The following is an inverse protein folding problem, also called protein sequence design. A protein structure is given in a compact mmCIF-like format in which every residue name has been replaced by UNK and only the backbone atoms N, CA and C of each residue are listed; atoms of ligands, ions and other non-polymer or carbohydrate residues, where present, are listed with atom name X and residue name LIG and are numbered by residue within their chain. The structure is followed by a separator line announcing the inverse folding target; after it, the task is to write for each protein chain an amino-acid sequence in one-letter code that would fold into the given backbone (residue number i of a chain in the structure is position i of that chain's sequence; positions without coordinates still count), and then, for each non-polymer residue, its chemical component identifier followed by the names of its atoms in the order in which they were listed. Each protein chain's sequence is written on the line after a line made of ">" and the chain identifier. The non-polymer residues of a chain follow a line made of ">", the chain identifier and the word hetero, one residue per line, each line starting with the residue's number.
data_IF_191251727287
#
_entry.id   IF_191251727287
#
_cell.length_a   1.000
_cell.length_b   1.000
_cell.length_c   1.000
_cell.angle_alpha   90.00
_cell.angle_beta   90.00
_cell.angle_gamma   90.00
#
_symmetry.space_group_name_H-M   'P 1'
#
loop_
_entity.id
_entity.type
_entity.pdbx_description
1 polymer ?
#
# COMPACT_ATOMS: atom_id res chain seq x y z
N UNK A 1 14.33 21.92 -29.03
CA UNK A 1 14.86 21.41 -28.15
C UNK A 1 14.60 19.62 -28.01
N UNK A 2 15.54 19.11 -28.38
CA UNK A 2 15.67 16.98 -28.51
C UNK A 2 15.47 16.58 -27.30
N UNK A 3 14.29 15.73 -27.66
CA UNK A 3 14.35 14.51 -26.45
C UNK A 3 15.49 13.60 -26.86
N UNK A 4 16.24 13.37 -25.88
CA UNK A 4 17.29 12.56 -25.89
C UNK A 4 16.52 10.89 -24.89
N UNK A 5 16.22 10.41 -26.13
CA UNK A 5 15.69 9.24 -26.01
C UNK A 5 16.98 8.72 -25.22
N UNK A 6 16.25 8.26 -24.14
CA UNK A 6 17.30 7.46 -23.25
C UNK A 6 17.00 6.13 -23.56
N UNK A 7 17.62 5.67 -24.17
CA UNK A 7 17.40 3.72 -24.06
C UNK A 7 17.72 3.57 -22.55
N UNK A 8 16.41 2.77 -22.19
CA UNK A 8 15.93 2.17 -21.14
C UNK A 8 17.12 1.22 -21.21
N UNK A 9 18.08 0.69 -20.01
CA UNK A 9 19.03 0.01 -19.75
C UNK A 9 18.84 -1.33 -20.19
N UNK A 10 19.50 -2.35 -20.54
CA UNK A 10 19.15 -3.49 -20.97
C UNK A 10 19.16 -3.95 -19.90
N UNK A 11 19.48 -3.62 -18.39
CA UNK A 11 19.30 -3.93 -17.32
C UNK A 11 18.01 -3.64 -16.38
N UNK A 12 17.74 -2.29 -16.70
CA UNK A 12 16.29 -2.07 -16.40
C UNK A 12 15.49 -2.68 -17.01
N UNK A 13 15.31 -3.24 -18.22
CA UNK A 13 14.13 -3.64 -18.90
C UNK A 13 14.46 -5.30 -18.68
N UNK A 14 15.47 -5.87 -18.31
CA UNK A 14 15.58 -7.06 -17.59
C UNK A 14 14.67 -7.48 -16.12
N UNK A 15 15.25 -6.22 -15.23
CA UNK A 15 14.89 -6.08 -13.84
C UNK A 15 12.87 -5.74 -14.41
N UNK A 16 12.56 -5.16 -15.00
CA UNK A 16 11.13 -4.57 -15.09
C UNK A 16 10.58 -5.90 -15.74
N UNK A 17 10.93 -6.89 -16.97
CA UNK A 17 9.98 -7.97 -16.95
C UNK A 17 10.36 -9.17 -16.06
N UNK A 18 11.54 -9.43 -15.11
CA UNK A 18 11.64 -10.22 -14.29
C UNK A 18 10.44 -10.01 -12.89
N UNK A 19 10.58 -8.38 -12.55
CA UNK A 19 9.23 -8.35 -11.50
C UNK A 19 8.03 -7.96 -11.86
N UNK A 20 7.84 -8.16 -13.23
CA UNK A 20 6.56 -7.85 -14.13
C UNK A 20 6.27 -9.85 -14.03
N UNK A 21 7.07 -10.43 -14.30
CA UNK A 21 7.03 -11.82 -14.29
C UNK A 21 6.59 -12.62 -12.70
N UNK A 22 7.27 -11.93 -12.23
CA UNK A 22 6.85 -11.87 -10.92
C UNK A 22 5.66 -11.93 -10.15
N UNK A 23 5.18 -10.78 -10.58
CA UNK A 23 3.89 -10.41 -9.98
C UNK A 23 2.66 -10.80 -9.90
N UNK A 24 2.60 -11.66 -10.76
CA UNK A 24 1.31 -13.19 -10.34
C UNK A 24 1.43 -14.48 -9.49
N UNK A 25 2.86 -13.83 -8.91
CA UNK A 25 3.53 -14.81 -8.14
C UNK A 25 3.11 -14.44 -6.64
N UNK A 26 3.26 -13.26 -6.38
CA UNK A 26 2.58 -12.72 -5.32
C UNK A 26 1.28 -13.00 -4.29
N UNK A 27 0.34 -13.11 -4.76
CA UNK A 27 -1.38 -13.75 -4.17
C UNK A 27 -0.80 -14.94 -3.66
N UNK A 28 -0.15 -16.16 -4.47
CA UNK A 28 0.65 -17.24 -3.77
C UNK A 28 1.23 -17.43 -2.09
N UNK A 29 2.29 -16.15 -2.10
CA UNK A 29 2.92 -15.90 -1.03
C UNK A 29 2.39 -15.21 -0.07
N UNK A 30 1.37 -14.53 -0.45
CA UNK A 30 0.17 -13.83 0.59
C UNK A 30 -0.36 -15.01 0.98
N UNK A 31 -0.90 -15.94 0.19
CA UNK A 31 -1.28 -17.04 0.45
C UNK A 31 -0.98 -17.99 1.44
N UNK A 32 0.27 -18.24 1.22
CA UNK A 32 1.46 -19.05 2.15
C UNK A 32 1.65 -18.01 3.40
N UNK A 33 1.88 -17.05 3.23
CA UNK A 33 1.88 -16.25 4.72
C UNK A 33 0.90 -16.28 5.46
N UNK A 34 -0.35 -16.18 5.01
CA UNK A 34 -1.53 -16.48 5.47
C UNK A 34 -1.94 -17.67 6.42
N UNK A 35 -1.35 -18.92 5.40
CA UNK A 35 -1.17 -20.51 6.18
C UNK A 35 -0.07 -20.10 7.26
N UNK A 36 1.11 -19.13 7.68
CA UNK A 36 1.16 -19.26 8.78
C UNK A 36 0.62 -18.25 9.54
N UNK A 37 -0.43 -17.73 9.56
CA UNK A 37 -1.16 -17.16 11.10
C UNK A 37 -0.75 -15.45 10.56
N UNK A 38 -0.09 -15.11 9.72
CA UNK A 38 0.63 -13.63 9.82
C UNK A 38 -0.18 -12.86 9.31
N UNK A 39 -1.44 -13.22 8.44
CA UNK A 39 -2.88 -12.18 7.44
C UNK A 39 -4.12 -12.26 8.48
N UNK A 40 -4.52 -11.46 8.80
CA UNK A 40 -6.05 -11.49 9.12
C UNK A 40 -6.82 -11.69 7.96
N UNK A 41 -7.69 -12.51 7.82
CA UNK A 41 -8.52 -12.44 6.71
C UNK A 41 -9.57 -11.70 6.65
N UNK A 42 -10.00 -10.79 7.65
CA UNK A 42 -10.80 -9.52 7.69
C UNK A 42 -10.39 -8.90 6.93
N UNK A 43 -9.24 -7.97 7.04
CA UNK A 43 -8.24 -7.20 6.55
C UNK A 43 -7.63 -7.44 5.27
N UNK A 44 -8.14 -8.60 4.63
CA UNK A 44 -7.05 -9.01 2.93
C UNK A 44 -7.36 -7.81 1.92
N UNK A 45 -8.48 -7.23 2.05
CA UNK A 45 -8.73 -6.19 1.17
C UNK A 45 -8.08 -4.95 0.96
N UNK A 46 -7.74 -4.31 2.18
CA UNK A 46 -6.65 -3.36 2.37
C UNK A 46 -5.24 -3.17 1.83
N UNK A 47 -4.66 -4.57 1.38
CA UNK A 47 -3.66 -5.27 0.83
C UNK A 47 -3.66 -4.62 -0.73
N UNK A 48 -4.95 -4.88 -1.22
CA UNK A 48 -5.01 -4.48 -2.63
C UNK A 48 -5.98 -2.95 -2.76
N UNK A 49 -6.30 -2.38 -1.71
CA UNK A 49 -6.70 -1.09 -1.48
C UNK A 49 -8.21 -1.05 -1.44
N UNK A 50 -8.95 -1.63 -1.16
CA UNK A 50 -10.09 -2.37 -0.43
C UNK A 50 -10.52 -2.45 0.76
N UNK A 51 -10.90 -0.91 0.68
CA UNK A 51 -11.54 -0.66 2.46
C UNK A 51 -12.42 -1.34 2.86
N UNK A 52 -12.40 -2.13 4.36
CA UNK A 52 -13.66 -2.50 4.56
C UNK A 52 -14.71 -1.74 5.17
N UNK A 53 -14.89 -0.46 5.07
CA UNK A 53 -15.76 0.79 5.38
C UNK A 53 -15.93 1.45 4.06
N UNK A 54 -17.11 1.91 4.46
CA UNK A 54 -17.52 2.76 3.23
C UNK A 54 -17.11 3.84 2.74
N UNK A 55 -17.03 4.37 1.66
CA UNK A 55 -16.50 5.19 1.18
C UNK A 55 -17.11 6.71 2.08
N UNK A 56 -16.40 7.29 3.08
CA UNK A 56 -17.50 8.38 3.27
C UNK A 56 -17.59 9.89 1.66
N UNK A 57 -18.79 10.47 2.19
CA UNK A 57 -18.96 11.81 1.03
C UNK A 57 -17.99 12.53 1.31
N UNK A 58 -17.54 13.16 0.24
CA UNK A 58 -16.43 14.07 0.58
C UNK A 58 -14.81 14.01 0.26
N UNK A 59 -14.02 14.52 0.62
CA UNK A 59 -12.60 14.44 0.63
C UNK A 59 -12.06 13.64 1.71
N UNK A 60 -11.43 12.49 1.23
CA UNK A 60 -10.66 11.45 1.64
C UNK A 60 -9.22 11.70 1.42
N UNK A 61 -8.46 11.73 2.31
CA UNK A 61 -7.19 11.82 2.54
C UNK A 61 -7.00 10.10 2.99
N UNK A 62 -6.14 8.98 1.78
CA UNK A 62 -6.26 7.57 2.23
C UNK A 62 -4.66 7.86 2.06
N UNK A 63 -4.19 7.13 3.52
CA UNK A 63 -2.82 6.44 3.67
C UNK A 63 -2.72 4.76 3.27
N UNK A 64 -1.79 4.30 2.93
CA UNK A 64 -1.53 2.72 3.19
C UNK A 64 0.43 2.63 3.71
N UNK A 65 0.01 1.78 4.79
CA UNK A 65 0.95 1.23 4.80
C UNK A 65 1.60 -0.32 5.17
N UNK A 66 2.37 -0.36 4.72
CA UNK A 66 3.03 -1.35 3.83
C UNK A 66 3.51 -2.60 5.29
N UNK A 67 3.86 -1.64 6.41
CA UNK A 67 5.00 -2.46 7.45
C UNK A 67 4.45 -1.63 8.56
N UNK A 68 4.84 -2.32 9.81
CA UNK A 68 5.09 -1.62 11.13
C UNK A 68 6.00 -0.64 11.40
N UNK A 69 6.85 -0.24 10.54
CA UNK A 69 7.70 1.05 10.70
C UNK A 69 6.93 1.89 9.89
N UNK A 70 6.03 2.00 8.50
CA UNK A 70 5.43 3.14 7.85
C UNK A 70 4.17 3.10 8.77
N UNK A 71 3.42 2.40 8.98
CA UNK A 71 2.35 2.61 10.22
C UNK A 71 2.99 3.48 11.13
N UNK A 72 4.01 3.30 11.84
CA UNK A 72 4.37 4.45 13.38
C UNK A 72 4.69 5.82 12.40
N UNK A 73 5.48 5.70 11.67
CA UNK A 73 6.13 6.79 10.69
C UNK A 73 4.45 7.85 10.03
N UNK A 74 3.52 7.10 9.87
CA UNK A 74 2.17 7.86 9.51
C UNK A 74 1.66 8.04 10.48
N UNK A 75 1.94 7.84 11.49
CA UNK A 75 0.72 8.13 12.82
C UNK A 75 1.25 9.65 12.87
N UNK A 76 2.43 10.19 13.35
CA UNK A 76 2.79 11.86 13.51
C UNK A 76 1.59 12.57 12.09
N UNK A 77 2.08 12.30 11.23
CA UNK A 77 1.44 12.50 9.77
C UNK A 77 -0.03 12.91 10.07
N UNK A 78 -0.50 11.86 10.08
CA UNK A 78 -2.17 11.33 10.48
C UNK A 78 -2.83 12.53 11.48
N UNK A 79 -1.83 12.61 12.39
CA UNK A 79 -1.77 13.91 13.45
C UNK A 79 -2.24 15.12 12.95
N UNK A 80 -0.72 15.48 12.22
CA UNK A 80 -0.85 16.72 11.81
C UNK A 80 -1.92 16.91 10.94
N UNK A 81 -2.66 15.76 10.16
CA UNK A 81 -3.26 16.00 8.85
C UNK A 81 -4.88 16.54 9.37
N UNK A 82 -5.20 15.60 10.39
CA UNK A 82 -6.20 15.99 11.51
C UNK A 82 -7.04 17.06 12.23
N UNK A 83 -5.67 17.61 12.18
CA UNK A 83 -5.82 19.56 13.17
C UNK A 83 -5.28 20.21 11.91
N UNK A 84 -5.16 19.99 10.73
CA UNK A 84 -4.96 21.02 9.51
C UNK A 84 -6.37 20.99 8.84
N UNK A 85 -6.91 19.46 8.66
CA UNK A 85 -7.93 19.56 7.86
C UNK A 85 -9.20 18.65 8.90
N UNK A 86 -9.87 19.24 10.05
CA UNK A 86 -10.58 18.42 10.83
C UNK A 86 -11.86 18.31 10.48
N UNK A 87 -12.25 18.55 8.61
CA UNK A 87 -13.63 18.37 7.72
C UNK A 87 -13.72 17.14 7.03
N UNK A 88 -11.68 16.69 7.15
CA UNK A 88 -12.24 16.03 5.82
C UNK A 88 -11.46 14.62 7.16
N UNK A 89 -12.01 13.20 6.05
CA UNK A 89 -12.19 12.13 6.43
C UNK A 89 -10.87 11.35 6.10
N UNK A 90 -10.12 10.91 6.93
CA UNK A 90 -8.57 10.30 7.09
C UNK A 90 -8.77 8.68 7.10
N UNK A 91 -8.15 7.92 6.55
CA UNK A 91 -8.26 6.48 6.01
C UNK A 91 -6.68 5.56 5.68
N UNK A 92 -6.69 4.97 7.32
CA UNK A 92 -5.13 3.83 7.18
C UNK A 92 -5.83 2.98 7.32
N UNK A 93 -5.03 2.13 5.58
CA UNK A 93 -5.17 0.77 5.22
C UNK A 93 -3.53 0.62 6.10
N UNK A 94 -3.66 -1.09 6.21
CA UNK A 94 -2.18 -1.87 6.48
C UNK A 94 -2.41 -2.87 6.51
N UNK A 95 -0.87 -3.56 6.18
CA UNK A 95 -1.39 -5.31 5.78
C UNK A 95 -0.48 -6.13 6.41
N UNK A 96 -0.49 -5.37 7.79
CA UNK A 96 0.17 -6.08 9.16
C UNK A 96 -0.50 -6.09 10.41
N UNK A 97 -0.52 -6.93 10.12
CA UNK A 97 -1.23 -8.03 11.74
C UNK A 97 -0.58 -7.47 13.12
N UNK A 98 0.06 -6.92 13.15
CA UNK A 98 0.84 -6.62 14.45
C UNK A 98 0.76 -4.71 14.50
N UNK A 99 -0.26 -4.05 13.32
CA UNK A 99 0.15 -2.65 13.44
C UNK A 99 -1.76 -2.27 13.98
N UNK A 100 -2.42 -2.79 14.22
CA UNK A 100 -3.66 -2.92 14.69
C UNK A 100 -3.53 -2.25 16.16
#
# INVERSE_FOLDING_TARGET
>A
MARTGTSTPLLLRGYRATTGLLGPVSPLLLAWRQRKGKEDAARRGERVGIAGQDRPEGRLIWLHAASVGETNAALPLITALRRSHPAQALLLTTGTVTSA
#
